data_IF_674712343647
#
_entry.id   IF_674712343647
#
_cell.length_a   1.000
_cell.length_b   1.000
_cell.length_c   1.000
_cell.angle_alpha   90.00
_cell.angle_beta   90.00
_cell.angle_gamma   90.00
#
_symmetry.space_group_name_H-M   'P 1'
#
loop_
_entity.id
_entity.type
_entity.pdbx_description
1 polymer ?
#
# COMPACT_ATOMS: atom_id res chain seq x y z
N UNK A 1 -20.18 -3.97 11.02
CA UNK A 1 -19.62 -5.74 10.69
C UNK A 1 -20.38 -6.51 10.07
N UNK A 2 -19.51 -6.55 8.58
CA UNK A 2 -20.26 -7.54 7.60
C UNK A 2 -19.63 -8.16 8.03
N UNK A 3 -20.80 -9.48 8.21
CA UNK A 3 -21.06 -11.06 8.75
C UNK A 3 -20.16 -11.63 7.51
N UNK A 4 -18.86 -12.03 6.73
CA UNK A 4 -18.66 -12.76 5.92
C UNK A 4 -19.17 -14.24 6.22
N UNK A 5 -19.53 -14.40 5.32
CA UNK A 5 -20.11 -16.54 5.27
C UNK A 5 -18.66 -17.20 5.76
N UNK A 6 -18.58 -17.17 6.75
CA UNK A 6 -17.13 -18.41 6.81
C UNK A 6 -17.06 -19.59 5.59
N UNK A 7 -17.87 -20.23 5.05
CA UNK A 7 -18.10 -21.44 5.09
C UNK A 7 -17.47 -21.50 3.55
N UNK A 8 -17.15 -20.45 2.40
CA UNK A 8 -16.75 -20.33 1.44
C UNK A 8 -15.40 -20.09 1.56
N UNK A 9 -14.03 -20.89 0.65
CA UNK A 9 -13.19 -20.51 0.44
C UNK A 9 -12.57 -20.00 -1.02
N UNK A 10 -11.45 -19.38 -0.64
CA UNK A 10 -11.26 -18.48 -2.02
C UNK A 10 -9.85 -18.70 -2.41
N UNK A 11 -9.70 -18.65 -3.60
CA UNK A 11 -8.55 -19.05 -4.31
C UNK A 11 -7.74 -17.96 -4.49
N UNK A 12 -7.82 -16.61 -4.65
CA UNK A 12 -7.42 -15.02 -4.55
C UNK A 12 -8.45 -13.93 -3.25
N UNK A 13 -7.05 -13.68 -2.63
CA UNK A 13 -7.48 -12.92 -1.37
C UNK A 13 -6.92 -10.90 -1.92
N UNK A 14 -7.33 -10.12 -1.34
CA UNK A 14 -6.41 -9.02 -1.32
C UNK A 14 -7.02 -7.96 -0.70
N UNK A 15 -5.50 -7.06 -0.33
CA UNK A 15 -6.07 -5.74 0.24
C UNK A 15 -4.92 -4.79 -0.08
N UNK A 16 -6.05 -3.70 -0.27
CA UNK A 16 -5.62 -2.89 -1.13
C UNK A 16 -5.50 -1.37 0.18
N UNK A 17 -3.79 -1.05 0.82
CA UNK A 17 -4.47 -0.03 1.48
C UNK A 17 -5.50 -0.11 3.33
N UNK A 18 -5.20 -1.60 3.78
CA UNK A 18 -6.43 -2.08 4.44
C UNK A 18 -5.73 -2.68 5.82
N UNK A 19 -4.59 -3.28 5.46
CA UNK A 19 -4.14 -3.99 6.32
C UNK A 19 -3.42 -3.22 7.35
N UNK A 20 -2.50 -2.01 7.22
CA UNK A 20 -2.40 -0.62 8.29
C UNK A 20 -2.99 -0.39 8.96
N UNK A 21 -4.50 -0.20 8.82
CA UNK A 21 -5.84 0.34 9.82
C UNK A 21 -6.23 -0.74 10.77
N UNK A 22 -6.15 -1.69 10.22
CA UNK A 22 -6.41 -3.26 11.13
C UNK A 22 -6.06 -3.17 12.72
N UNK A 23 -7.13 -3.09 13.36
CA UNK A 23 -6.92 -3.14 14.61
C UNK A 23 -6.53 -4.47 15.55
N UNK A 24 -7.17 -5.33 15.07
CA UNK A 24 -6.41 -6.90 15.35
C UNK A 24 -5.78 -7.98 14.21
N UNK A 25 -4.82 -7.80 14.08
CA UNK A 25 -4.53 -8.10 12.96
C UNK A 25 -4.36 -9.56 12.72
N UNK A 26 -3.91 -10.09 14.15
CA UNK A 26 -4.03 -11.71 14.43
C UNK A 26 -5.10 -12.67 14.09
N UNK A 27 -6.21 -11.66 14.56
CA UNK A 27 -7.29 -11.87 14.16
C UNK A 27 -8.37 -12.13 13.01
N UNK A 28 -7.65 -10.86 12.05
CA UNK A 28 -7.97 -11.11 10.17
C UNK A 28 -7.06 -11.92 10.09
N UNK A 29 -5.97 -12.39 10.08
CA UNK A 29 -4.78 -12.83 9.36
C UNK A 29 -5.05 -14.36 9.59
N UNK A 30 -5.79 -15.16 10.74
CA UNK A 30 -6.28 -16.11 11.21
C UNK A 30 -7.69 -16.57 10.44
N UNK A 31 -8.12 -15.21 10.23
CA UNK A 31 -9.93 -15.51 9.62
C UNK A 31 -9.32 -15.68 7.61
N UNK A 32 -8.13 -14.59 7.46
CA UNK A 32 -7.89 -14.63 5.61
C UNK A 32 -7.49 -16.74 5.45
N UNK A 33 -6.37 -16.58 6.47
CA UNK A 33 -6.05 -18.40 6.44
C UNK A 33 -6.76 -19.45 6.55
N UNK A 34 -8.26 -19.23 7.09
CA UNK A 34 -9.37 -19.98 7.16
C UNK A 34 -10.18 -20.31 5.67
N UNK A 35 -10.17 -18.67 5.24
CA UNK A 35 -11.05 -19.17 3.91
C UNK A 35 -10.18 -18.95 2.75
N UNK A 36 -8.76 -19.20 2.73
CA UNK A 36 -7.85 -19.14 1.82
C UNK A 36 -8.25 -21.01 1.44
N UNK A 37 -8.10 -21.36 0.19
CA UNK A 37 -8.14 -22.22 -0.14
C UNK A 37 -6.32 -22.73 -0.40
N UNK A 38 -5.95 -23.96 -0.19
CA UNK A 38 -4.49 -24.38 -0.49
C UNK A 38 -4.12 -23.75 -1.92
N UNK A 39 -2.88 -23.40 -1.87
CA UNK A 39 -2.35 -22.89 -3.19
C UNK A 39 -2.55 -21.55 -3.25
N UNK A 40 -3.82 -21.20 -2.80
CA UNK A 40 -4.40 -19.63 -3.25
C UNK A 40 -3.26 -18.19 -2.79
N UNK A 41 -3.70 -17.56 -3.34
CA UNK A 41 -2.98 -15.97 -3.38
C UNK A 41 -3.78 -15.28 -2.32
N UNK A 42 -2.39 -14.92 -2.23
CA UNK A 42 -3.36 -13.07 -1.27
C UNK A 42 -2.13 -11.76 -1.82
N UNK A 43 -2.52 -11.02 -1.80
CA UNK A 43 -2.28 -9.76 -2.34
C UNK A 43 -2.20 -8.83 -1.12
N UNK A 44 -1.34 -8.27 -0.70
CA UNK A 44 -1.21 -6.88 -0.16
C UNK A 44 -0.34 -5.82 -0.82
N UNK A 45 -1.15 -4.78 -0.56
CA UNK A 45 -0.54 -3.28 -0.80
C UNK A 45 -0.35 -2.67 0.21
N UNK A 46 0.40 -1.88 0.48
CA UNK A 46 0.67 -1.78 1.92
C UNK A 46 1.85 -0.01 1.78
N UNK A 47 1.65 0.36 2.73
CA UNK A 47 3.10 1.80 2.96
C UNK A 47 4.54 1.06 3.36
N UNK A 48 4.84 1.13 2.91
CA UNK A 48 6.59 0.00 3.17
C UNK A 48 7.71 1.27 3.49
N UNK A 49 7.58 0.97 5.07
CA UNK A 49 9.12 1.96 5.80
C UNK A 49 10.26 1.61 4.91
N UNK A 50 10.58 1.13 4.90
CA UNK A 50 11.91 0.79 3.73
C UNK A 50 11.98 1.30 2.50
N UNK A 51 10.92 2.26 1.81
CA UNK A 51 10.75 2.27 0.63
C UNK A 51 12.02 3.48 0.72
N UNK A 52 12.39 3.77 -0.52
CA UNK A 52 13.67 4.83 -0.51
C UNK A 52 12.77 6.13 -0.48
N UNK A 53 11.79 6.25 -0.97
CA UNK A 53 10.77 7.56 -0.72
C UNK A 53 10.69 7.55 0.90
N UNK A 54 10.59 6.85 1.31
CA UNK A 54 10.06 6.59 2.88
C UNK A 54 11.42 7.49 3.55
N UNK A 55 12.43 6.75 3.15
CA UNK A 55 13.55 6.98 3.65
C UNK A 55 14.43 8.32 3.40
N UNK A 56 13.99 8.89 2.01
CA UNK A 56 14.51 10.09 1.27
C UNK A 56 13.81 11.14 2.50
N UNK A 57 12.06 10.89 2.27
CA UNK A 57 11.05 11.96 3.29
C UNK A 57 11.43 12.38 4.58
N UNK A 58 11.91 10.93 5.23
CA UNK A 58 11.98 10.59 6.65
C UNK A 58 10.57 11.41 7.47
N UNK A 59 10.16 12.02 8.38
CA UNK A 59 9.42 12.62 9.07
C UNK A 59 8.02 13.00 8.35
N UNK A 60 8.54 13.57 7.22
CA UNK A 60 7.49 14.20 6.01
C UNK A 60 7.12 12.98 5.20
N UNK A 61 7.35 11.96 5.32
CA UNK A 61 6.61 11.17 4.58
C UNK A 61 5.08 10.99 4.47
N UNK A 62 4.82 11.13 3.61
CA UNK A 62 3.02 11.03 3.50
C UNK A 62 2.17 9.92 4.06
N UNK A 63 2.45 8.71 4.34
CA UNK A 63 1.46 7.72 4.77
C UNK A 63 2.20 7.67 6.29
N UNK A 64 2.94 8.61 7.37
CA UNK A 64 2.81 8.73 8.60
C UNK A 64 1.66 9.22 8.67
N UNK A 65 0.53 8.12 9.17
CA UNK A 65 -0.64 9.03 9.67
C UNK A 65 -0.94 8.15 10.88
N UNK A 66 -2.14 9.30 11.78
CA UNK A 66 -2.20 8.67 12.96
C UNK A 66 -3.43 7.42 13.06
N UNK A 67 -3.80 7.29 11.77
CA UNK A 67 -4.90 6.12 11.23
C UNK A 67 -4.15 4.80 10.92
N UNK A 68 -2.60 4.89 10.84
CA UNK A 68 -1.88 3.67 10.62
C UNK A 68 -1.30 3.08 11.98
N UNK A 69 -1.78 1.69 11.93
CA UNK A 69 -1.72 1.42 13.44
C UNK A 69 -0.38 0.49 13.07
N UNK A 70 -0.06 -0.09 11.46
CA UNK A 70 0.93 -0.70 11.61
C UNK A 70 2.37 -0.20 10.60
N UNK A 71 3.11 -0.31 10.31
CA UNK A 71 4.07 0.04 9.34
C UNK A 71 4.84 -1.55 9.01
N UNK A 72 4.48 -1.66 7.71
CA UNK A 72 5.69 -3.07 7.31
C UNK A 72 6.45 -2.29 6.51
N UNK A 73 7.28 -3.91 6.47
CA UNK A 73 8.37 -4.01 5.10
C UNK A 73 8.34 -5.53 4.79
N UNK A 74 9.52 -5.76 3.55
CA UNK A 74 9.45 -6.89 3.23
C UNK A 74 9.86 -7.84 4.03
N UNK A 75 10.56 -7.71 5.69
CA UNK A 75 10.56 -9.17 6.34
C UNK A 75 9.90 -8.75 7.23
N UNK A 76 9.07 -7.76 7.99
CA UNK A 76 8.12 -8.14 9.03
C UNK A 76 6.62 -8.38 8.31
N UNK A 77 6.64 -8.23 7.41
CA UNK A 77 5.02 -8.74 6.42
C UNK A 77 5.32 -10.38 6.26
N UNK A 78 6.72 -10.64 5.69
CA UNK A 78 7.17 -12.24 5.56
C UNK A 78 6.94 -12.99 6.93
N UNK A 79 7.56 -12.34 7.77
CA UNK A 79 7.52 -12.97 9.20
C UNK A 79 6.60 -13.05 9.78
N UNK A 80 5.40 -12.09 9.69
CA UNK A 80 4.39 -12.31 10.23
C UNK A 80 3.49 -13.17 9.39
N UNK A 81 3.28 -13.13 7.66
CA UNK A 81 2.38 -14.15 7.11
C UNK A 81 2.81 -15.59 7.24
N UNK A 82 3.69 -15.37 7.11
CA UNK A 82 4.75 -17.36 7.38
C UNK A 82 4.01 -17.97 8.38
N UNK A 83 3.08 -17.31 9.73
CA UNK A 83 2.65 -17.82 11.12
C UNK A 83 1.19 -18.33 9.88
N UNK A 84 1.10 -17.98 9.32
CA UNK A 84 -0.37 -18.27 8.56
C UNK A 84 -0.24 -19.14 7.45
N UNK A 85 0.71 -19.71 7.51
CA UNK A 85 1.17 -20.66 6.17
C UNK A 85 0.90 -19.67 4.88
N UNK A 86 1.35 -18.79 4.68
CA UNK A 86 1.63 -17.93 3.31
C UNK A 86 2.74 -17.53 3.27
N UNK A 87 4.25 -18.01 2.71
CA UNK A 87 5.15 -17.81 1.45
C UNK A 87 5.22 -16.53 0.54
N UNK A 88 6.38 -15.84 0.74
CA UNK A 88 6.12 -14.41 -0.10
C UNK A 88 6.84 -15.24 -1.24
N UNK A 89 6.40 -14.87 -2.65
CA UNK A 89 6.53 -15.34 -3.64
C UNK A 89 7.04 -13.89 -4.83
N UNK A 90 6.49 -12.85 -4.56
CA UNK A 90 6.70 -11.85 -5.18
C UNK A 90 6.73 -10.51 -4.54
N UNK A 91 7.24 -9.48 -5.05
CA UNK A 91 7.11 -7.66 -4.57
C UNK A 91 7.52 -6.80 -5.29
N UNK A 92 6.53 -6.21 -5.47
CA UNK A 92 7.30 -4.85 -6.19
C UNK A 92 6.93 -3.77 -5.78
N UNK A 93 7.23 -2.38 -6.11
CA UNK A 93 6.66 -1.02 -5.98
C UNK A 93 5.72 -1.11 -6.61
N UNK A 94 4.30 -0.68 -6.17
CA UNK A 94 3.06 0.04 -6.58
C UNK A 94 3.15 1.26 -7.31
N UNK A 95 2.86 1.50 -8.53
CA UNK A 95 3.01 2.65 -9.11
C UNK A 95 1.38 2.81 -9.30
N UNK A 96 1.09 4.08 -9.36
CA UNK A 96 0.06 4.63 -9.81
C UNK A 96 -0.02 5.62 -10.74
N UNK A 97 -1.19 6.03 -11.11
CA UNK A 97 -1.27 7.20 -11.85
C UNK A 97 -1.99 8.28 -11.29
N UNK A 98 -2.11 9.61 -11.64
CA UNK A 98 -2.17 10.61 -10.77
C UNK A 98 -1.83 11.90 -11.91
N UNK A 99 -3.27 12.45 -12.27
CA UNK A 99 -2.75 13.68 -12.43
C UNK A 99 -1.91 14.59 -11.99
N UNK A 100 -0.67 15.16 -12.70
CA UNK A 100 -0.06 16.44 -12.88
C UNK A 100 -0.11 17.58 -11.94
N UNK A 101 -1.46 17.88 -12.30
CA UNK A 101 -1.98 19.13 -11.52
C UNK A 101 -2.14 18.79 -10.35
N UNK A 102 -2.80 17.32 -9.98
CA UNK A 102 -2.98 16.93 -8.27
C UNK A 102 -1.93 16.88 -7.84
N UNK A 103 -0.62 15.93 -8.63
CA UNK A 103 0.60 16.09 -7.47
C UNK A 103 1.02 17.14 -7.47
N UNK A 104 1.05 18.03 -7.87
CA UNK A 104 1.82 19.50 -7.80
C UNK A 104 0.77 20.20 -7.01
N UNK A 105 -0.08 20.43 -6.92
CA UNK A 105 -1.26 20.96 -5.53
C UNK A 105 -0.48 19.95 -4.45
N UNK A 106 -0.24 19.02 -4.14
CA UNK A 106 0.08 17.74 -3.12
C UNK A 106 1.25 18.27 -2.45
N UNK A 107 2.28 18.17 -3.58
CA UNK A 107 4.14 18.74 -2.94
C UNK A 107 3.78 19.94 -2.50
N UNK A 108 3.58 20.86 -3.10
CA UNK A 108 3.22 22.75 -2.09
C UNK A 108 3.61 22.19 -0.48
N UNK A 109 2.80 21.33 -0.26
CA UNK A 109 2.19 21.08 1.12
C UNK A 109 3.79 20.45 1.54
N UNK A 110 5.00 20.24 0.71
CA UNK A 110 6.47 19.52 1.42
C UNK A 110 7.58 21.00 0.91
N UNK A 111 7.69 21.48 -0.38
CA UNK A 111 8.18 22.37 -0.93
C UNK A 111 7.39 23.56 -1.77
N UNK A 112 8.03 24.87 -0.95
CA UNK A 112 7.31 26.00 -1.66
C UNK A 112 7.47 25.89 -2.86
N UNK A 113 8.46 25.86 -4.08
CA UNK A 113 8.67 25.43 -5.45
C UNK A 113 8.05 24.98 -6.21
N UNK A 114 6.80 24.66 -5.62
CA UNK A 114 5.49 23.58 -6.30
C UNK A 114 4.46 24.47 -6.72
N UNK A 115 4.81 25.89 -6.06
CA UNK A 115 3.81 27.17 -6.58
C UNK A 115 3.68 27.93 -8.10
N UNK A 116 5.37 27.52 -8.06
CA UNK A 116 5.89 28.02 -9.46
C UNK A 116 5.41 27.06 -10.30
N UNK A 117 6.27 25.78 -10.52
CA UNK A 117 5.77 24.61 -11.10
C UNK A 117 4.03 24.32 -11.32
N UNK A 118 3.24 24.76 -10.24
CA UNK A 118 2.09 24.67 -10.87
C UNK A 118 1.18 25.71 -11.73
N UNK A 119 1.73 26.58 -11.20
CA UNK A 119 1.70 28.26 -12.36
C UNK A 119 2.01 27.66 -13.91
N UNK A 120 3.17 27.23 -14.24
CA UNK A 120 3.99 26.68 -15.51
C UNK A 120 3.02 25.61 -15.93
N UNK A 121 2.85 24.17 -15.14
CA UNK A 121 1.82 23.07 -16.00
C UNK A 121 0.24 23.75 -15.95
N UNK A 122 -0.26 24.64 -15.69
CA UNK A 122 -1.64 25.01 -15.78
C UNK A 122 -1.37 26.54 -17.10
N UNK A 123 -0.36 27.18 -17.08
CA UNK A 123 -0.41 27.98 -18.34
C UNK A 123 -0.50 26.71 -19.46
N UNK A 124 0.65 26.12 -19.75
CA UNK A 124 1.49 25.06 -20.34
C UNK A 124 0.01 23.89 -20.90
N UNK A 125 -1.20 23.64 -20.31
CA UNK A 125 -2.37 22.74 -20.05
C UNK A 125 -1.62 21.56 -19.96
N UNK A 126 -1.20 21.48 -19.26
CA UNK A 126 -0.75 19.79 -19.01
C UNK A 126 -1.43 19.61 -17.59
N UNK A 127 -2.59 19.90 -16.67
CA UNK A 127 -2.71 19.78 -15.47
C UNK A 127 -3.50 18.09 -15.66
N UNK A 128 -3.70 17.84 -16.60
CA UNK A 128 -4.86 16.76 -16.79
C UNK A 128 -4.09 15.61 -17.27
N UNK A 129 -2.74 15.89 -17.09
CA UNK A 129 -1.74 14.55 -18.00
C UNK A 129 -1.68 13.83 -16.53
N UNK A 130 -1.88 12.60 -17.03
CA UNK A 130 -1.71 11.34 -15.65
C UNK A 130 -0.17 10.52 -16.15
N UNK A 131 0.70 10.94 -14.69
CA UNK A 131 1.73 10.73 -14.49
C UNK A 131 2.25 9.64 -13.47
N UNK A 132 2.46 8.48 -13.84
CA UNK A 132 3.31 7.66 -12.83
C UNK A 132 3.92 8.35 -11.61
N UNK A 133 3.53 7.66 -10.30
CA UNK A 133 3.77 8.03 -9.01
C UNK A 133 4.30 6.76 -8.26
N UNK A 134 4.93 6.33 -6.91
CA UNK A 134 5.11 6.02 -6.33
C UNK A 134 5.67 6.63 -5.16
N UNK A 135 5.19 6.70 -4.33
CA UNK A 135 5.50 7.77 -2.93
C UNK A 135 5.74 6.58 -1.55
N UNK A 136 6.26 5.20 -2.36
CA UNK A 136 7.06 4.03 -0.96
C UNK A 136 5.47 3.11 -0.85
N UNK A 137 4.58 3.22 -1.41
CA UNK A 137 3.52 1.42 -1.35
C UNK A 137 4.64 0.48 -2.30
N UNK A 138 4.34 -0.80 -1.59
CA UNK A 138 4.35 -1.94 -2.30
C UNK A 138 3.62 -2.88 -2.19
N UNK A 139 3.17 -3.59 -3.33
CA UNK A 139 2.36 -4.58 -3.29
C UNK A 139 3.43 -6.41 -3.14
N UNK A 140 2.76 -6.54 -2.05
CA UNK A 140 3.47 -8.02 -1.60
C UNK A 140 2.69 -9.17 -2.67
N UNK A 141 3.09 -10.36 -3.19
CA UNK A 141 2.18 -11.74 -3.34
C UNK A 141 2.72 -12.83 -2.40
N UNK A 142 1.66 -13.46 -1.58
CA UNK A 142 2.04 -14.23 -1.38
C UNK A 142 1.35 -15.58 -1.93
N UNK A 143 1.70 -17.11 -1.50
CA UNK A 143 0.72 -18.27 -1.54
C UNK A 143 0.56 -18.89 -0.51
N UNK A 144 -0.16 -19.62 0.18
CA UNK A 144 -0.50 -20.51 0.48
C UNK A 144 -0.19 -21.54 0.63
N UNK A 145 0.69 -22.60 1.04
CA UNK A 145 1.04 -23.83 1.60
C UNK A 145 0.10 -24.72 2.39
#
# INVERSE_FOLDING_TARGET
ETSFNLNKRFDLISFWDVLEHVTELDKTLKKVEKISKNNSILIINVPDIKSLTCVMMGDNWPFYLNVHLYYFNKKTIKTILKKYNFDLIDHFPHWQYLELGYLCKRAKKYLKIFNYIEKLIVFLRLSNISVPYNIGQTTFIFKKY
#
